data_IF_232430130573
#
_entry.id   IF_232430130573
#
_cell.length_a   1.000
_cell.length_b   1.000
_cell.length_c   1.000
_cell.angle_alpha   90.00
_cell.angle_beta   90.00
_cell.angle_gamma   90.00
#
_symmetry.space_group_name_H-M   'P 1'
#
loop_
_entity.id
_entity.type
_entity.pdbx_description
1 polymer ?
#
# COMPACT_ATOMS: atom_id res chain seq x y z
N UNK A 1 -17.36 -55.04 25.08
CA UNK A 1 -17.21 -54.25 24.81
C UNK A 1 -17.34 -53.81 24.65
N UNK A 2 -16.88 -53.61 24.74
CA UNK A 2 -16.43 -52.59 24.29
C UNK A 2 -15.81 -51.89 24.20
N UNK A 3 -16.04 -52.16 24.16
CA UNK A 3 -15.65 -51.28 24.07
C UNK A 3 -15.48 -51.17 23.44
N UNK A 4 -15.16 -50.81 23.95
CA UNK A 4 -14.68 -50.01 23.61
C UNK A 4 -14.77 -49.18 23.28
N UNK A 5 -14.77 -49.53 23.78
CA UNK A 5 -14.21 -48.92 22.97
C UNK A 5 -14.28 -48.42 22.76
N UNK A 6 -14.46 -48.17 22.73
CA UNK A 6 -14.18 -47.84 22.15
C UNK A 6 -14.17 -47.00 22.44
N UNK A 7 -14.63 -46.55 22.48
CA UNK A 7 -13.82 -46.23 22.04
C UNK A 7 -14.46 -45.52 21.60
N UNK A 8 -14.52 -45.46 22.00
CA UNK A 8 -14.59 -44.76 21.79
C UNK A 8 -14.66 -44.01 21.36
N UNK A 9 -14.60 -43.97 21.51
CA UNK A 9 -14.86 -43.08 21.36
C UNK A 9 -14.06 -41.84 21.28
N UNK A 10 -13.78 -41.47 21.81
CA UNK A 10 -13.52 -41.18 21.90
C UNK A 10 -13.13 -40.15 21.48
N UNK A 11 -13.14 -40.27 21.39
CA UNK A 11 -12.09 -39.08 21.23
C UNK A 11 -11.44 -38.84 20.68
N UNK A 12 -11.75 -38.95 20.05
CA UNK A 12 -10.92 -38.32 19.91
C UNK A 12 -10.38 -37.92 19.95
N UNK A 13 -9.86 -38.02 19.97
CA UNK A 13 -9.48 -37.26 19.63
C UNK A 13 -8.67 -37.30 19.37
N UNK A 14 -9.03 -37.69 19.80
CA UNK A 14 -8.03 -37.08 20.54
C UNK A 14 -6.64 -36.22 19.64
N UNK A 15 -6.27 -35.89 20.12
CA UNK A 15 -4.91 -35.29 19.34
C UNK A 15 -4.85 -34.37 18.96
N UNK A 16 -6.41 -33.71 18.11
CA UNK A 16 -6.56 -32.65 17.31
C UNK A 16 -7.75 -32.43 18.07
N UNK A 17 -7.60 -31.53 19.05
CA UNK A 17 -8.14 -30.39 19.38
C UNK A 17 -8.20 -29.20 18.53
N UNK A 18 -9.67 -28.66 18.18
CA UNK A 18 -10.25 -27.56 17.72
C UNK A 18 -9.64 -26.63 18.24
N UNK A 19 -9.38 -24.95 17.98
CA UNK A 19 -8.47 -23.86 18.44
C UNK A 19 -9.85 -23.37 19.47
N UNK A 20 -10.24 -22.72 21.12
CA UNK A 20 -11.06 -22.58 21.32
C UNK A 20 -11.18 -20.99 20.96
N UNK A 21 -10.06 -20.35 20.65
CA UNK A 21 -9.77 -18.98 20.58
C UNK A 21 -8.68 -18.78 19.01
N UNK A 22 -9.22 -17.81 18.42
CA UNK A 22 -8.22 -17.96 17.05
C UNK A 22 -7.88 -16.42 16.93
N UNK A 23 -7.09 -15.54 16.26
CA UNK A 23 -6.69 -14.49 15.84
C UNK A 23 -5.82 -14.22 15.16
N UNK A 24 -6.25 -13.56 14.14
CA UNK A 24 -5.56 -13.60 13.20
C UNK A 24 -5.35 -11.95 12.32
N UNK A 25 -4.26 -11.58 12.18
CA UNK A 25 -3.88 -9.98 11.82
C UNK A 25 -2.99 -10.16 10.39
N UNK A 26 -3.72 -9.19 9.53
CA UNK A 26 -3.32 -9.34 8.04
C UNK A 26 -3.01 -8.11 7.78
N UNK A 27 -1.46 -7.53 7.53
CA UNK A 27 -1.51 -5.97 7.02
C UNK A 27 -1.03 -6.06 5.31
N UNK A 28 -1.30 -5.03 5.06
CA UNK A 28 -1.13 -5.10 3.54
C UNK A 28 -0.60 -3.76 3.53
N UNK A 29 0.57 -3.14 3.15
CA UNK A 29 1.10 -1.43 2.95
C UNK A 29 1.97 -2.03 1.71
N UNK A 30 1.35 -0.21 1.11
CA UNK A 30 1.58 0.07 -0.51
C UNK A 30 2.15 1.77 -0.12
N UNK A 31 3.36 1.68 -0.47
CA UNK A 31 4.29 2.63 -0.56
C UNK A 31 4.71 3.12 -2.02
N UNK A 32 4.25 4.16 -2.49
CA UNK A 32 4.90 4.94 -4.06
C UNK A 32 5.71 6.25 -3.90
N UNK A 33 6.37 6.05 -4.24
CA UNK A 33 6.98 7.12 -4.34
C UNK A 33 7.88 8.32 -5.96
N UNK A 34 7.58 9.18 -5.87
CA UNK A 34 7.35 9.56 -7.77
C UNK A 34 9.04 11.05 -7.28
N UNK A 35 9.65 11.04 -7.92
CA UNK A 35 10.28 12.22 -8.11
C UNK A 35 10.82 12.77 -9.21
N UNK A 36 10.40 13.97 -9.31
CA UNK A 36 10.67 14.66 -10.74
C UNK A 36 11.79 15.59 -10.45
N UNK A 37 12.70 15.94 -11.57
CA UNK A 37 13.20 16.81 -11.78
C UNK A 37 13.36 17.43 -12.61
N UNK A 38 13.43 18.86 -13.06
CA UNK A 38 13.03 19.62 -14.56
C UNK A 38 13.87 20.83 -14.39
N UNK A 39 14.11 20.96 -15.67
CA UNK A 39 15.01 22.56 -16.14
C UNK A 39 14.52 22.94 -16.91
N UNK A 40 14.02 24.49 -16.94
CA UNK A 40 13.07 24.82 -17.72
C UNK A 40 14.41 25.53 -18.89
N UNK A 41 14.24 26.13 -20.36
CA UNK A 41 14.78 26.06 -21.40
C UNK A 41 15.55 28.02 -20.34
N UNK A 42 14.48 28.62 -19.48
CA UNK A 42 15.30 29.91 -19.03
C UNK A 42 16.31 29.36 -17.94
N UNK A 43 16.74 28.48 -17.58
CA UNK A 43 17.44 28.14 -16.34
C UNK A 43 16.73 27.63 -15.33
N UNK A 44 15.21 27.75 -14.92
CA UNK A 44 15.03 27.39 -13.88
C UNK A 44 14.71 25.89 -13.17
N UNK A 45 14.87 25.87 -12.38
CA UNK A 45 14.80 24.51 -11.59
C UNK A 45 13.64 24.09 -11.06
N UNK A 46 12.73 23.04 -11.36
CA UNK A 46 11.90 22.51 -10.40
C UNK A 46 12.14 21.50 -9.97
N UNK A 47 12.06 20.71 -8.76
CA UNK A 47 11.53 19.86 -8.19
C UNK A 47 10.59 18.81 -7.57
N UNK A 48 9.69 18.09 -7.92
CA UNK A 48 8.86 17.78 -7.16
C UNK A 48 9.16 16.33 -6.72
N UNK A 49 8.44 15.87 -5.20
CA UNK A 49 8.29 14.71 -4.71
C UNK A 49 6.70 14.30 -4.50
N UNK A 50 6.58 13.15 -4.53
CA UNK A 50 5.09 12.59 -4.15
C UNK A 50 5.44 11.24 -3.23
N UNK A 51 5.29 11.24 -2.75
CA UNK A 51 5.05 9.97 -1.29
C UNK A 51 3.89 9.53 -1.18
N UNK A 52 3.03 8.37 -1.57
CA UNK A 52 1.62 7.88 -1.35
C UNK A 52 1.91 6.34 -0.64
N UNK A 53 1.81 6.44 0.45
CA UNK A 53 0.94 5.51 1.94
C UNK A 53 -0.04 4.75 1.87
N UNK A 54 -0.77 3.98 1.36
CA UNK A 54 -1.69 3.17 1.86
C UNK A 54 -1.43 2.17 2.46
N UNK A 55 -2.08 1.92 3.89
CA UNK A 55 -1.86 0.65 4.79
C UNK A 55 -3.25 -0.02 4.86
N UNK A 56 -3.59 -1.09 4.83
CA UNK A 56 -4.90 -1.83 5.20
C UNK A 56 -4.14 -2.80 6.29
N UNK A 57 -5.16 -3.22 7.07
CA UNK A 57 -4.99 -3.91 8.25
C UNK A 57 -6.40 -4.59 8.42
N UNK A 58 -6.48 -5.82 8.16
CA UNK A 58 -7.56 -6.53 8.51
C UNK A 58 -7.23 -7.50 9.83
N UNK A 59 -7.92 -7.30 11.01
CA UNK A 59 -7.94 -8.38 12.26
C UNK A 59 -9.37 -9.11 12.00
N UNK A 60 -9.13 -10.44 12.24
CA UNK A 60 -10.13 -11.37 12.74
C UNK A 60 -10.10 -12.47 14.07
N UNK A 61 -10.73 -12.19 15.06
CA UNK A 61 -10.87 -12.82 15.94
C UNK A 61 -12.14 -14.12 16.64
N UNK A 62 -12.21 -15.31 16.41
CA UNK A 62 -13.08 -16.32 16.99
C UNK A 62 -13.08 -16.95 18.33
N UNK A 63 -13.84 -17.13 18.90
CA UNK A 63 -13.76 -17.97 20.59
C UNK A 63 -14.97 -18.51 20.00
N UNK A 64 -14.74 -19.51 21.11
CA UNK A 64 -16.07 -20.47 20.89
C UNK A 64 -16.27 -20.86 22.43
N UNK A 65 -16.99 -21.08 22.78
CA UNK A 65 -17.13 -21.73 24.10
C UNK A 65 -19.31 -22.26 24.53
N UNK A 66 -18.99 -22.59 25.52
CA UNK A 66 -20.33 -23.77 25.76
C UNK A 66 -21.77 -22.83 24.73
N UNK A 67 -21.68 -21.51 25.27
CA UNK A 67 -22.96 -21.15 24.87
C UNK A 67 -23.14 -20.64 23.19
N UNK A 68 -22.06 -20.61 22.40
CA UNK A 68 -22.04 -20.45 21.27
C UNK A 68 -20.66 -20.27 20.43
N UNK A 69 -20.81 -19.39 19.88
CA UNK A 69 -19.43 -19.17 19.34
C UNK A 69 -19.58 -17.87 19.00
N UNK A 70 -18.10 -16.94 18.80
CA UNK A 70 -18.48 -15.27 18.36
C UNK A 70 -17.25 -15.21 17.65
N UNK A 71 -17.36 -13.87 16.75
CA UNK A 71 -15.98 -13.92 15.86
C UNK A 71 -16.75 -12.00 15.86
N UNK A 72 -15.34 -11.93 15.32
CA UNK A 72 -14.97 -10.28 15.14
C UNK A 72 -14.41 -9.78 13.84
N UNK A 73 -14.60 -9.08 13.26
CA UNK A 73 -13.57 -8.78 12.21
C UNK A 73 -13.83 -7.36 11.99
N UNK A 74 -12.37 -6.46 11.86
CA UNK A 74 -11.97 -4.95 12.24
C UNK A 74 -11.20 -4.95 10.83
N UNK A 75 -11.68 -3.50 10.46
CA UNK A 75 -10.80 -3.20 8.76
C UNK A 75 -10.53 -2.09 9.11
N UNK A 76 -9.16 -1.58 9.09
CA UNK A 76 -8.88 -0.49 9.46
C UNK A 76 -7.48 -0.16 7.66
N UNK A 77 -8.21 1.35 7.15
CA UNK A 77 -7.49 1.68 6.14
C UNK A 77 -7.20 3.08 6.36
N UNK A 78 -5.63 3.41 6.60
CA UNK A 78 -5.16 4.47 6.06
C UNK A 78 -4.34 5.18 5.17
N UNK A 79 -4.73 6.21 4.21
CA UNK A 79 -4.06 6.55 3.41
C UNK A 79 -3.22 7.49 3.87
N UNK A 80 -1.74 8.19 3.25
CA UNK A 80 -1.19 9.62 3.59
C UNK A 80 -0.56 10.07 2.02
N UNK A 81 -0.62 11.17 2.07
CA UNK A 81 -0.11 11.77 0.47
C UNK A 81 0.97 13.14 1.40
N UNK A 82 2.04 12.80 0.89
CA UNK A 82 3.19 13.78 1.35
C UNK A 82 3.63 14.46 -0.17
N UNK A 83 3.42 15.85 -0.56
CA UNK A 83 3.81 16.37 -1.84
C UNK A 83 4.66 17.15 -1.44
N UNK A 84 5.94 17.52 -2.02
CA UNK A 84 6.76 18.87 -2.07
C UNK A 84 7.10 19.44 -3.36
N UNK A 85 7.33 20.87 -3.41
CA UNK A 85 7.67 21.44 -4.62
C UNK A 85 8.74 22.05 -4.74
N UNK A 86 9.68 22.28 -4.72
CA UNK A 86 10.78 22.90 -4.53
C UNK A 86 11.42 23.64 -6.25
N UNK A 87 10.79 25.53 -6.15
CA UNK A 87 11.21 25.90 -7.46
C UNK A 87 12.24 26.83 -6.99
N UNK A 88 13.09 26.88 -8.25
CA UNK A 88 14.71 27.84 -8.11
C UNK A 88 13.96 28.48 -9.16
N UNK A 89 14.07 29.78 -9.59
CA UNK A 89 13.96 30.94 -10.40
C UNK A 89 11.93 31.50 -10.23
N UNK A 90 12.17 32.04 -11.16
CA UNK A 90 10.25 32.68 -11.83
C UNK A 90 10.23 31.95 -12.80
N UNK A 91 8.83 31.16 -12.84
CA UNK A 91 8.17 30.20 -13.57
C UNK A 91 7.20 31.11 -14.25
N UNK A 92 6.96 31.54 -15.85
CA UNK A 92 6.36 31.95 -16.59
C UNK A 92 4.87 30.92 -16.37
N UNK A 93 3.70 31.60 -17.19
CA UNK A 93 2.82 30.98 -17.05
C UNK A 93 3.18 29.87 -18.65
N UNK A 94 3.56 29.81 -19.24
CA UNK A 94 4.20 28.86 -20.40
C UNK A 94 4.47 27.57 -19.54
N UNK A 95 5.56 27.94 -18.90
CA UNK A 95 6.82 27.08 -17.92
C UNK A 95 5.43 25.97 -16.85
N UNK A 96 4.78 26.61 -16.85
CA UNK A 96 4.10 25.87 -15.48
C UNK A 96 2.60 25.17 -16.16
N UNK A 97 2.77 25.63 -17.71
CA UNK A 97 1.21 24.87 -18.21
C UNK A 97 2.27 23.48 -18.63
N UNK A 98 3.92 23.62 -18.91
CA UNK A 98 4.31 22.84 -19.75
C UNK A 98 4.74 21.58 -18.44
N UNK A 99 4.75 22.06 -17.41
CA UNK A 99 5.36 21.35 -16.32
C UNK A 99 4.03 20.43 -15.62
N UNK A 100 3.03 20.99 -16.44
CA UNK A 100 1.53 20.39 -15.84
C UNK A 100 1.29 19.08 -17.04
N UNK A 101 1.54 19.46 -17.83
CA UNK A 101 1.51 18.43 -19.10
C UNK A 101 2.21 17.53 -19.11
N UNK A 102 3.49 17.58 -18.45
CA UNK A 102 4.56 16.71 -18.28
C UNK A 102 4.20 15.30 -17.41
N UNK A 103 3.82 16.16 -15.88
CA UNK A 103 3.18 15.47 -15.29
C UNK A 103 1.96 14.63 -15.10
N UNK A 104 0.98 15.54 -16.25
CA UNK A 104 0.05 14.12 -16.61
C UNK A 104 0.27 13.22 -17.93
N UNK A 105 1.70 13.37 -18.32
CA UNK A 105 1.65 12.47 -19.26
C UNK A 105 2.60 11.37 -18.97
N UNK A 106 3.35 11.99 -17.51
CA UNK A 106 3.92 10.73 -16.54
C UNK A 106 2.84 9.84 -15.93
N UNK A 107 1.76 10.19 -15.38
CA UNK A 107 0.91 9.71 -14.21
C UNK A 107 -0.09 9.03 -15.49
N UNK A 108 0.14 9.07 -16.85
CA UNK A 108 -0.46 8.27 -17.95
C UNK A 108 0.66 7.20 -17.88
N UNK A 109 1.72 7.40 -17.79
CA UNK A 109 2.91 6.16 -18.25
C UNK A 109 3.68 6.00 -19.49
N UNK A 110 3.76 7.76 -19.55
CA UNK A 110 4.32 8.18 -20.83
C UNK A 110 5.11 9.14 -20.46
N UNK A 111 6.45 8.89 -21.11
CA UNK A 111 7.54 9.90 -21.01
C UNK A 111 7.65 10.13 -22.08
N UNK A 112 7.05 11.50 -22.36
CA UNK A 112 7.29 12.15 -23.40
C UNK A 112 9.01 13.26 -23.34
N UNK A 113 9.29 13.22 -24.36
CA UNK A 113 10.36 14.37 -24.50
C UNK A 113 10.71 15.61 -24.60
N UNK A 114 11.55 16.08 -23.75
CA UNK A 114 11.77 17.60 -23.40
C UNK A 114 11.94 18.44 -24.45
N UNK A 115 11.58 19.66 -24.57
CA UNK A 115 12.04 20.53 -25.84
C UNK A 115 10.71 20.03 -27.05
N UNK A 116 10.00 19.57 -26.58
CA UNK A 116 9.71 19.21 -28.19
C UNK A 116 7.75 19.87 -28.10
N UNK A 117 7.27 20.06 -28.70
CA UNK A 117 5.80 20.17 -28.65
C UNK A 117 4.86 20.53 -27.47
N UNK A 118 4.62 19.48 -26.36
CA UNK A 118 3.70 20.24 -25.54
C UNK A 118 4.99 20.98 -24.38
N UNK A 119 5.92 20.08 -24.68
CA UNK A 119 7.41 20.77 -23.70
C UNK A 119 8.79 21.60 -24.36
N UNK A 120 8.06 22.72 -25.00
CA UNK A 120 9.01 23.43 -24.90
C UNK A 120 9.45 24.58 -24.88
N UNK A 121 8.95 24.39 -23.53
CA UNK A 121 9.86 25.39 -22.37
C UNK A 121 10.69 24.19 -21.70
N UNK A 122 10.60 23.20 -21.83
CA UNK A 122 11.11 22.12 -20.17
C UNK A 122 12.54 21.80 -21.39
N UNK A 123 13.95 22.12 -21.20
CA UNK A 123 15.32 21.59 -21.48
C UNK A 123 15.38 20.36 -21.05
N UNK A 124 15.55 19.77 -19.95
CA UNK A 124 15.39 18.86 -19.44
C UNK A 124 14.77 18.20 -18.39
N UNK A 125 14.69 16.86 -17.72
CA UNK A 125 13.68 16.28 -16.83
C UNK A 125 14.66 14.90 -16.34
N UNK A 126 14.36 14.88 -15.28
CA UNK A 126 14.49 13.26 -14.85
C UNK A 126 13.50 12.60 -13.94
N UNK A 127 13.07 11.39 -14.19
CA UNK A 127 11.83 11.37 -13.40
C UNK A 127 12.17 10.14 -12.96
N UNK A 128 11.51 9.53 -11.41
CA UNK A 128 11.68 8.28 -11.16
C UNK A 128 11.06 7.93 -10.15
N UNK A 129 10.07 6.79 -10.37
CA UNK A 129 9.11 6.32 -9.56
C UNK A 129 9.51 4.92 -9.21
N UNK A 130 9.02 4.35 -7.83
CA UNK A 130 9.56 3.54 -6.68
C UNK A 130 7.88 2.80 -6.05
N UNK A 131 7.25 1.98 -6.01
CA UNK A 131 6.49 1.27 -6.04
C UNK A 131 7.14 0.33 -5.26
N UNK A 132 6.48 -0.09 -4.05
CA UNK A 132 7.03 -1.27 -3.04
C UNK A 132 5.30 -1.37 -2.03
N UNK A 133 5.37 -2.91 -2.06
CA UNK A 133 4.57 -3.63 -1.41
C UNK A 133 4.63 -4.55 -0.33
N UNK A 134 3.96 -4.60 0.80
CA UNK A 134 4.21 -5.26 2.05
C UNK A 134 3.18 -6.20 2.34
N UNK A 135 3.83 -7.04 2.51
CA UNK A 135 2.02 -8.17 3.09
C UNK A 135 2.28 -9.20 4.18
N UNK A 136 2.08 -8.98 5.11
CA UNK A 136 2.29 -9.56 6.70
C UNK A 136 1.52 -10.10 6.83
N UNK A 137 1.17 -11.56 7.88
CA UNK A 137 -0.26 -12.28 8.54
C UNK A 137 0.52 -13.01 9.07
N UNK A 138 0.19 -12.73 10.54
CA UNK A 138 0.25 -13.70 11.45
C UNK A 138 -1.09 -13.71 12.71
N UNK A 139 -0.76 -15.58 13.01
CA UNK A 139 -1.99 -15.74 13.29
C UNK A 139 -1.94 -16.67 14.67
N UNK A 140 -2.83 -16.48 15.86
CA UNK A 140 -2.57 -17.23 17.08
C UNK A 140 -3.60 -17.79 17.21
N UNK A 141 -3.62 -18.99 17.74
CA UNK A 141 -4.72 -20.13 18.12
C UNK A 141 -3.93 -20.68 19.22
N UNK A 142 -5.72 -20.56 20.26
CA UNK A 142 -5.21 -21.07 21.46
C UNK A 142 -6.27 -22.46 22.34
N UNK A 143 -5.79 -23.61 22.56
CA UNK A 143 -6.30 -24.28 22.62
C UNK A 143 -6.86 -24.65 24.02
N UNK A 144 -7.86 -24.91 24.65
CA UNK A 144 -8.67 -25.27 25.76
C UNK A 144 -8.55 -26.76 26.05
#
# INVERSE_FOLDING_TARGET
>A
MRVSANNSGQPCNTGKSSPVAKASVRTAKESSALKLTLRTAEGDTVEISLDAQNLRRIERGSARGREGRVSQTSDTQSNSLTASVNVTGDLSDAELQDIQALLQSLSGGETPQAGQGELDTISAYQYSYQHTREVSQSTVQLYG
#
